data_IF_660140508098
#
_entry.id   IF_660140508098
#
_cell.length_a   1.000
_cell.length_b   1.000
_cell.length_c   1.000
_cell.angle_alpha   90.00
_cell.angle_beta   90.00
_cell.angle_gamma   90.00
#
_symmetry.space_group_name_H-M   'P 1'
#
loop_
_entity.id
_entity.type
_entity.pdbx_description
1 polymer ?
#
# COMPACT_ATOMS: atom_id res chain seq x y z
N UNK A 1 28.03 -5.01 7.98
CA UNK A 1 28.37 -5.55 6.47
C UNK A 1 26.54 -4.40 6.29
N UNK A 2 26.87 -3.71 5.07
CA UNK A 2 26.00 -2.67 4.68
C UNK A 2 24.67 -2.85 4.41
N UNK A 3 23.40 -2.32 5.66
CA UNK A 3 22.17 -2.12 5.48
C UNK A 3 22.04 -1.06 4.36
N UNK A 4 22.73 -0.47 3.38
CA UNK A 4 22.94 0.40 2.13
C UNK A 4 22.21 -0.02 1.12
N UNK A 5 22.57 -1.25 0.64
CA UNK A 5 22.72 -2.30 -0.47
C UNK A 5 21.44 -2.76 -0.58
N UNK A 6 20.24 -3.05 0.30
CA UNK A 6 19.24 -3.71 -0.19
C UNK A 6 18.02 -2.37 -0.13
N UNK A 7 18.10 -1.36 -0.21
CA UNK A 7 17.59 -0.27 -0.13
C UNK A 7 17.55 0.52 -1.44
N UNK A 8 18.30 0.15 -2.46
CA UNK A 8 18.36 0.78 -3.85
C UNK A 8 17.55 -0.18 -5.29
N UNK A 9 16.93 -1.07 -4.76
CA UNK A 9 16.44 -1.79 -5.28
C UNK A 9 14.51 -1.17 -5.44
N UNK A 10 14.04 -0.75 -6.75
CA UNK A 10 13.08 -0.41 -7.27
C UNK A 10 12.26 -1.50 -7.14
N UNK A 11 10.65 -1.52 -6.60
CA UNK A 11 9.96 -2.47 -6.82
C UNK A 11 9.41 -2.57 -8.32
N UNK A 12 8.95 -3.71 -8.39
CA UNK A 12 8.43 -4.17 -10.02
C UNK A 12 7.00 -4.02 -9.72
N UNK A 13 6.38 -3.51 -10.60
CA UNK A 13 4.76 -3.45 -10.87
C UNK A 13 4.06 -5.07 -10.64
N UNK A 14 3.69 -5.11 -9.63
CA UNK A 14 2.68 -6.05 -9.66
C UNK A 14 1.02 -5.82 -9.62
N UNK A 15 0.56 -6.97 -9.99
CA UNK A 15 -1.06 -6.87 -10.25
C UNK A 15 -1.91 -6.74 -8.51
N UNK A 16 -1.09 -7.08 -7.79
CA UNK A 16 -1.29 -6.70 -6.41
C UNK A 16 -1.73 -5.29 -6.02
N UNK A 17 -1.23 -4.68 -6.74
CA UNK A 17 -0.75 -2.75 -6.21
C UNK A 17 -1.90 -2.03 -7.52
N UNK A 18 -3.05 -2.84 -8.24
CA UNK A 18 -3.73 -2.39 -9.05
C UNK A 18 -4.93 -2.12 -8.39
N UNK A 19 -5.47 -1.15 -8.69
CA UNK A 19 -6.82 0.08 -8.72
C UNK A 19 -7.73 -0.97 -8.92
N UNK A 20 -7.94 -1.30 -10.10
CA UNK A 20 -8.53 -1.80 -10.76
C UNK A 20 -9.23 -1.17 -11.96
N UNK A 21 -8.51 0.15 -12.11
CA UNK A 21 -8.75 0.81 -13.44
C UNK A 21 -7.86 0.73 -14.37
N UNK A 22 -8.25 0.15 -15.63
CA UNK A 22 -6.92 -0.28 -16.57
C UNK A 22 -6.23 0.87 -17.03
N UNK A 23 -6.67 2.10 -17.35
CA UNK A 23 -6.21 3.17 -17.64
C UNK A 23 -5.27 3.12 -16.66
N UNK A 24 -5.52 4.25 -15.57
CA UNK A 24 -4.83 4.41 -14.58
C UNK A 24 -3.59 3.41 -13.59
N UNK A 25 -3.62 1.73 -14.01
CA UNK A 25 -2.91 1.42 -13.63
C UNK A 25 -2.18 0.71 -14.77
N UNK A 26 -2.41 1.05 -15.95
CA UNK A 26 -1.27 1.30 -17.04
C UNK A 26 -0.33 2.91 -16.40
N UNK A 27 -0.91 3.62 -16.55
CA UNK A 27 -0.16 4.76 -15.84
C UNK A 27 0.86 4.74 -14.38
N UNK A 28 0.35 3.64 -13.90
CA UNK A 28 0.81 2.91 -12.74
C UNK A 28 2.08 2.35 -13.27
N UNK A 29 1.81 1.58 -13.93
CA UNK A 29 2.99 0.37 -14.36
C UNK A 29 3.80 0.96 -14.55
N UNK A 30 3.88 2.23 -15.77
CA UNK A 30 4.34 3.09 -16.81
C UNK A 30 5.81 3.82 -15.65
N UNK A 31 5.27 4.33 -14.48
CA UNK A 31 5.70 5.10 -13.25
C UNK A 31 6.84 4.20 -12.95
N UNK A 32 6.16 2.78 -12.67
CA UNK A 32 7.52 1.95 -12.57
C UNK A 32 8.48 1.71 -13.30
N UNK A 33 8.24 1.20 -14.82
CA UNK A 33 9.02 1.16 -15.57
C UNK A 33 10.02 2.45 -15.50
N UNK A 34 9.55 3.71 -15.41
CA UNK A 34 10.83 4.32 -15.92
C UNK A 34 11.45 4.48 -14.43
N UNK A 35 11.11 4.18 -13.44
CA UNK A 35 11.54 4.45 -11.89
C UNK A 35 13.01 2.63 -11.92
N UNK A 36 12.35 1.77 -12.31
CA UNK A 36 13.39 0.34 -12.70
C UNK A 36 14.61 0.68 -13.63
N UNK A 37 14.44 1.74 -14.27
CA UNK A 37 15.64 2.18 -15.41
C UNK A 37 16.67 2.67 -14.33
N UNK A 38 16.70 3.32 -13.20
CA UNK A 38 17.68 3.53 -12.28
C UNK A 38 18.58 2.08 -11.63
N UNK A 39 17.61 1.27 -11.91
CA UNK A 39 19.08 -0.30 -12.09
C UNK A 39 20.25 -0.45 -13.11
N UNK A 40 19.56 0.47 -13.88
CA UNK A 40 20.55 -0.07 -15.35
C UNK A 40 21.63 1.01 -15.64
N UNK A 41 21.21 2.33 -14.55
CA UNK A 41 21.47 3.59 -14.60
C UNK A 41 23.30 3.65 -14.11
N UNK A 42 24.13 4.03 -15.70
CA UNK A 42 25.29 4.03 -15.72
C UNK A 42 26.75 4.75 -15.33
N UNK A 43 25.23 6.55 -15.38
CA UNK A 43 26.18 7.81 -15.04
C UNK A 43 25.51 8.84 -15.20
N UNK A 44 25.56 9.65 -14.64
CA UNK A 44 24.85 11.07 -14.45
C UNK A 44 24.36 11.63 -15.36
N UNK A 45 24.47 12.13 -16.27
CA UNK A 45 23.51 12.26 -17.58
C UNK A 45 21.96 10.91 -17.79
N UNK A 46 22.70 9.71 -17.80
CA UNK A 46 21.50 8.94 -17.70
C UNK A 46 20.79 8.84 -16.27
N UNK A 47 21.55 9.34 -15.10
CA UNK A 47 21.01 9.73 -13.98
C UNK A 47 19.42 10.55 -14.32
N UNK A 48 20.23 12.14 -14.68
CA UNK A 48 19.55 13.31 -15.00
C UNK A 48 18.02 12.54 -15.89
N UNK A 49 18.73 12.14 -17.34
CA UNK A 49 17.27 11.81 -17.95
C UNK A 49 16.51 10.86 -17.40
N UNK A 50 16.60 9.87 -16.81
CA UNK A 50 15.14 9.25 -15.41
C UNK A 50 14.83 10.19 -14.67
N UNK A 51 15.85 10.85 -14.03
CA UNK A 51 14.73 11.69 -13.31
C UNK A 51 13.66 12.39 -13.86
N UNK A 52 14.56 13.06 -15.26
CA UNK A 52 13.48 14.18 -15.73
C UNK A 52 12.16 13.64 -16.18
N UNK A 53 12.34 12.31 -16.64
CA UNK A 53 11.36 11.23 -17.25
C UNK A 53 10.40 10.96 -16.03
N UNK A 54 10.61 10.87 -15.30
CA UNK A 54 10.20 9.96 -14.04
C UNK A 54 9.33 11.64 -13.53
N UNK A 55 9.58 12.82 -13.32
CA UNK A 55 9.08 13.92 -13.09
C UNK A 55 8.17 14.21 -13.86
N UNK A 56 8.23 14.03 -14.96
CA UNK A 56 6.99 14.91 -16.55
C UNK A 56 6.11 13.54 -16.24
N UNK A 57 6.11 12.27 -16.61
CA UNK A 57 5.32 11.24 -16.21
C UNK A 57 4.65 11.46 -14.81
N UNK A 58 5.02 11.58 -13.49
CA UNK A 58 4.08 11.81 -12.39
C UNK A 58 3.44 13.10 -12.53
N UNK A 59 4.12 13.73 -13.38
CA UNK A 59 3.23 15.28 -13.33
C UNK A 59 1.65 14.84 -14.24
N UNK A 60 2.18 14.18 -15.28
CA UNK A 60 1.09 13.79 -16.72
C UNK A 60 -0.21 12.84 -15.59
N UNK A 61 0.74 11.50 -14.95
CA UNK A 61 -0.43 11.20 -14.30
C UNK A 61 -1.04 11.69 -13.34
N UNK A 62 -0.86 12.61 -12.38
CA UNK A 62 -1.35 13.03 -11.52
C UNK A 62 -2.20 14.14 -12.57
N UNK A 63 -2.27 14.48 -12.69
CA UNK A 63 -2.45 15.71 -14.15
C UNK A 63 -4.04 14.72 -14.70
N UNK A 64 -4.10 13.76 -15.15
CA UNK A 64 -5.21 12.80 -15.68
C UNK A 64 -6.13 12.32 -14.54
N UNK A 65 -5.05 11.98 -13.03
CA UNK A 65 -5.68 11.61 -12.29
C UNK A 65 -6.87 12.66 -11.46
N UNK A 66 -6.24 13.79 -11.47
CA UNK A 66 -6.88 15.09 -11.12
C UNK A 66 -8.18 15.36 -11.78
N UNK A 67 -7.93 15.01 -13.18
CA UNK A 67 -9.43 15.37 -13.90
C UNK A 67 -10.21 14.67 -14.19
N UNK A 68 -9.69 13.24 -13.63
CA UNK A 68 -11.03 12.10 -13.61
C UNK A 68 -11.66 12.29 -12.05
N UNK A 69 -11.12 12.73 -11.13
CA UNK A 69 -11.27 12.78 -9.98
C UNK A 69 -12.24 14.50 -10.02
N UNK A 70 -12.04 15.37 -10.73
CA UNK A 70 -13.07 16.34 -11.02
C UNK A 70 -14.50 15.83 -11.64
N UNK A 71 -14.47 15.32 -12.82
CA UNK A 71 -15.16 14.17 -13.54
C UNK A 71 -16.42 13.95 -12.47
N UNK A 72 -15.63 13.39 -11.10
CA UNK A 72 -16.58 12.55 -10.42
C UNK A 72 -16.94 13.37 -9.57
N UNK A 73 -16.49 14.59 -9.45
CA UNK A 73 -17.06 15.76 -8.11
C UNK A 73 -16.88 14.95 -6.62
N UNK A 74 -15.57 14.35 -6.91
CA UNK A 74 -14.62 13.66 -5.85
C UNK A 74 -14.45 14.64 -4.11
N UNK A 75 -15.00 14.79 -3.33
CA UNK A 75 -15.03 15.78 -2.62
C UNK A 75 -13.83 15.99 -1.73
N UNK A 76 -13.00 15.01 -1.90
CA UNK A 76 -11.26 15.48 -1.19
C UNK A 76 -10.11 15.54 -2.24
N UNK A 77 -11.24 16.51 -3.78
CA UNK A 77 -9.91 16.22 -4.67
C UNK A 77 -8.78 17.17 -4.27
N UNK A 78 -9.10 18.71 -3.12
CA UNK A 78 -8.31 19.64 -3.04
C UNK A 78 -7.34 18.95 -1.83
N UNK A 79 -7.71 18.17 -1.14
CA UNK A 79 -6.73 17.08 -0.39
C UNK A 79 -5.66 17.03 -1.10
N UNK A 80 -6.21 16.04 -2.07
CA UNK A 80 -5.24 14.60 -2.91
C UNK A 80 -4.12 15.89 -3.45
N UNK A 81 -4.83 16.76 -4.26
CA UNK A 81 -3.57 17.80 -5.08
C UNK A 81 -2.81 18.23 -3.92
N UNK A 82 -3.05 18.39 -2.95
CA UNK A 82 -1.55 18.44 -1.89
C UNK A 82 -0.63 17.17 -1.80
N UNK A 83 -1.42 16.18 -1.80
CA UNK A 83 -0.27 15.09 -1.64
C UNK A 83 0.62 15.29 -3.03
N UNK A 84 -0.05 15.42 -4.27
CA UNK A 84 0.58 15.27 -5.41
C UNK A 84 1.78 16.37 -5.78
N UNK A 85 1.51 17.51 -4.95
CA UNK A 85 2.29 18.64 -5.10
C UNK A 85 3.38 18.61 -4.31
N UNK A 86 3.43 17.99 -2.98
CA UNK A 86 4.16 17.11 -2.27
C UNK A 86 5.38 16.59 -2.95
N UNK A 87 4.82 15.23 -3.40
CA UNK A 87 5.48 14.58 -3.95
C UNK A 87 6.19 14.55 -5.53
N UNK A 88 5.44 15.53 -6.02
CA UNK A 88 6.00 16.35 -7.06
C UNK A 88 7.12 17.40 -6.71
N UNK A 89 7.34 18.20 -5.30
CA UNK A 89 8.09 18.95 -4.99
C UNK A 89 9.34 18.17 -4.63
N UNK A 90 9.23 16.45 -3.92
CA UNK A 90 10.14 16.05 -3.34
C UNK A 90 10.99 15.63 -4.93
N UNK A 91 10.36 15.32 -5.82
CA UNK A 91 11.39 14.99 -6.81
C UNK A 91 12.07 16.07 -7.57
N UNK A 92 11.46 17.34 -7.32
CA UNK A 92 12.37 18.41 -7.89
C UNK A 92 13.75 18.77 -7.12
N UNK A 93 13.32 18.44 -5.84
CA UNK A 93 14.21 19.09 -4.61
C UNK A 93 15.79 18.02 -5.49
N UNK A 94 15.11 16.77 -5.42
CA UNK A 94 16.15 16.34 -5.80
C UNK A 94 16.69 16.06 -7.30
N UNK A 95 15.97 16.58 -8.14
CA UNK A 95 16.95 17.26 -9.62
C UNK A 95 17.46 18.55 -9.37
N UNK A 96 17.13 19.02 -8.47
CA UNK A 96 17.83 20.35 -7.95
C UNK A 96 19.20 20.16 -7.54
N UNK A 97 19.51 18.86 -6.57
CA UNK A 97 20.87 19.03 -5.92
C UNK A 97 21.51 17.97 -7.19
N UNK A 98 20.76 17.01 -8.10
CA UNK A 98 21.98 15.99 -9.21
C UNK A 98 23.42 16.10 -9.23
N UNK A 99 23.72 17.33 -9.69
CA UNK A 99 25.16 18.31 -10.41
C UNK A 99 26.22 17.69 -9.01
N UNK A 100 25.76 18.35 -7.44
CA UNK A 100 26.32 18.15 -6.57
C UNK A 100 26.28 17.02 -5.97
N UNK A 101 25.00 16.24 -5.91
CA UNK A 101 25.06 15.03 -5.50
C UNK A 101 25.58 13.99 -5.59
N UNK A 102 26.13 13.05 -4.58
CA UNK A 102 26.26 11.80 -5.40
C UNK A 102 25.50 10.71 -5.99
N UNK A 103 26.01 10.18 -7.17
CA UNK A 103 25.28 9.67 -7.98
C UNK A 103 24.13 8.19 -7.00
N UNK A 104 25.07 7.62 -6.61
CA UNK A 104 24.41 6.33 -5.39
C UNK A 104 23.51 7.13 -4.05
N UNK A 105 23.81 8.04 -3.63
CA UNK A 105 23.01 8.78 -2.36
C UNK A 105 21.91 9.23 -3.70
N UNK A 106 21.63 10.27 -4.50
CA UNK A 106 20.52 10.65 -5.54
C UNK A 106 19.74 9.23 -6.04
N UNK A 107 20.71 8.14 -6.15
CA UNK A 107 19.82 6.91 -6.54
C UNK A 107 18.86 6.21 -5.49
N UNK A 108 19.86 5.98 -4.01
CA UNK A 108 19.08 5.66 -3.08
C UNK A 108 17.72 6.70 -2.79
N UNK A 109 17.60 8.13 -2.70
CA UNK A 109 16.93 9.14 -2.70
C UNK A 109 15.46 8.78 -3.49
N UNK A 110 15.67 8.40 -4.95
CA UNK A 110 15.02 8.29 -5.62
C UNK A 110 14.14 6.96 -5.32
N UNK A 111 15.21 5.87 -4.77
CA UNK A 111 14.71 4.92 -4.57
C UNK A 111 13.24 4.89 -3.31
N UNK A 112 13.74 5.47 -2.33
CA UNK A 112 12.60 5.84 -1.08
C UNK A 112 11.95 6.73 -2.05
N UNK A 113 11.89 7.49 -1.97
CA UNK A 113 10.51 8.38 -2.98
C UNK A 113 9.29 7.29 -3.85
N UNK A 114 10.05 6.90 -4.98
CA UNK A 114 9.17 5.49 -5.49
C UNK A 114 8.78 4.49 -4.47
N UNK A 115 9.57 3.64 -4.13
CA UNK A 115 9.29 2.23 -3.44
C UNK A 115 8.26 2.76 -1.91
N UNK A 116 8.92 4.12 -1.23
CA UNK A 116 7.94 4.36 -0.16
C UNK A 116 6.71 5.64 -0.93
N UNK A 117 7.06 6.49 -1.42
CA UNK A 117 6.07 8.17 -0.99
C UNK A 117 5.14 7.49 -2.25
N UNK A 118 5.83 6.95 -3.68
CA UNK A 118 4.83 6.77 -4.23
C UNK A 118 3.78 5.53 -4.64
N UNK A 119 4.48 4.34 -4.09
CA UNK A 119 3.76 3.22 -4.01
C UNK A 119 2.61 3.37 -2.93
N UNK A 120 3.44 3.81 -1.78
CA UNK A 120 2.22 4.55 -0.17
C UNK A 120 0.78 5.37 -1.01
N UNK A 121 1.17 6.17 -1.97
CA UNK A 121 0.04 6.43 -2.49
C UNK A 121 -0.75 6.17 -3.25
N UNK A 122 -0.17 5.55 -4.04
CA UNK A 122 -1.29 4.48 -5.29
C UNK A 122 -1.85 3.73 -4.21
N UNK A 123 -1.21 2.89 -3.20
CA UNK A 123 -2.03 1.64 -2.59
C UNK A 123 -3.34 2.73 -1.30
N UNK A 124 -2.76 3.77 -0.92
CA UNK A 124 -3.74 4.06 0.20
C UNK A 124 -4.58 5.07 -1.03
N UNK A 125 -3.72 6.68 -1.49
CA UNK A 125 -5.09 7.37 -1.26
C UNK A 125 -5.27 7.30 -2.81
N UNK A 126 -5.05 6.73 -4.27
CA UNK A 126 -5.32 6.28 -5.43
C UNK A 126 -6.50 5.25 -5.16
N UNK A 127 -6.36 4.60 -4.41
CA UNK A 127 -7.32 3.50 -4.16
C UNK A 127 -8.61 3.95 -3.49
N UNK A 128 -8.47 5.18 -2.81
CA UNK A 128 -9.99 5.39 -1.79
C UNK A 128 -10.83 6.23 -3.24
N UNK A 129 -9.87 6.91 -3.98
CA UNK A 129 -10.74 7.48 -5.07
C UNK A 129 -11.30 6.27 -5.92
N UNK A 130 -11.21 5.23 -6.08
CA UNK A 130 -11.50 4.31 -6.76
C UNK A 130 -12.87 3.59 -6.10
N UNK A 131 -12.14 3.50 -4.50
CA UNK A 131 -13.82 2.73 -3.76
C UNK A 131 -14.61 3.72 -3.31
N UNK A 132 -14.65 5.49 -3.92
CA UNK A 132 -15.80 6.11 -3.80
C UNK A 132 -16.79 5.52 -5.13
N UNK A 133 -16.56 5.29 -6.27
CA UNK A 133 -17.10 5.24 -7.37
C UNK A 133 -16.82 3.97 -7.89
N UNK A 134 -16.36 2.78 -7.05
CA UNK A 134 -16.76 1.21 -7.51
C UNK A 134 -17.81 0.89 -6.45
N UNK A 135 -18.67 0.12 -7.00
CA UNK A 135 -19.76 -0.70 -6.36
C UNK A 135 -19.00 -1.70 -4.98
N UNK A 136 -19.80 -2.01 -4.39
CA UNK A 136 -18.89 -2.73 -3.27
C UNK A 136 -18.94 -4.04 -3.49
N UNK A 137 -19.74 -4.44 -4.71
CA UNK A 137 -20.07 -5.26 -5.43
C UNK A 137 -19.00 -6.29 -6.41
N UNK A 138 -18.23 -5.04 -6.54
CA UNK A 138 -16.44 -5.17 -7.55
C UNK A 138 -15.28 -5.55 -6.56
N UNK A 139 -15.75 -4.89 -4.73
CA UNK A 139 -14.39 -5.82 -4.26
C UNK A 139 -14.74 -6.99 -3.47
N UNK A 140 -16.60 -7.55 -3.53
CA UNK A 140 -15.88 -8.96 -3.39
C UNK A 140 -16.08 -9.36 -4.35
N UNK A 141 -15.60 -9.34 -5.54
CA UNK A 141 -15.03 -10.16 -6.71
C UNK A 141 -13.88 -10.20 -6.77
N UNK A 142 -12.86 -9.38 -6.25
CA UNK A 142 -11.90 -9.01 -6.70
C UNK A 142 -10.86 -9.26 -5.17
N UNK A 143 -11.52 -9.42 -3.70
CA UNK A 143 -11.05 -9.44 -2.47
C UNK A 143 -10.64 -11.22 -2.54
N UNK A 144 -9.73 -11.69 -2.76
CA UNK A 144 -9.20 -13.16 -2.94
C UNK A 144 -7.96 -13.18 -2.26
N UNK A 145 -7.30 -14.34 -1.30
CA UNK A 145 -6.45 -14.82 -1.63
C UNK A 145 -5.40 -14.90 -2.88
N UNK A 146 -4.35 -14.78 -2.84
CA UNK A 146 -3.84 -14.76 -4.09
C UNK A 146 -2.23 -15.09 -3.79
N UNK A 147 -1.26 -15.99 -5.02
CA UNK A 147 -0.08 -16.58 -4.40
C UNK A 147 1.05 -15.19 -4.59
N UNK A 148 0.46 -13.82 -4.77
CA UNK A 148 1.11 -12.28 -4.76
C UNK A 148 1.36 -12.26 -3.14
N UNK A 149 0.37 -12.53 -2.62
CA UNK A 149 0.21 -12.24 -0.79
C UNK A 149 1.19 -12.86 -0.04
N UNK A 150 1.78 -14.34 -0.51
CA UNK A 150 2.95 -15.19 0.04
C UNK A 150 3.98 -14.57 0.40
N UNK A 151 4.23 -14.44 1.96
CA UNK A 151 5.25 -14.50 2.37
C UNK A 151 6.43 -15.50 2.31
N UNK A 152 6.18 -16.91 2.08
CA UNK A 152 7.16 -17.75 2.15
C UNK A 152 7.51 -18.33 3.12
N UNK A 153 6.36 -18.03 4.33
CA UNK A 153 6.14 -19.04 5.55
C UNK A 153 4.67 -19.44 5.90
N UNK A 154 4.65 -20.32 6.25
CA UNK A 154 3.62 -21.22 5.80
C UNK A 154 2.46 -21.01 7.09
N UNK A 155 3.24 -20.65 8.32
CA UNK A 155 2.52 -20.01 9.46
C UNK A 155 1.61 -19.00 8.98
N UNK A 156 1.74 -17.82 8.73
CA UNK A 156 2.00 -16.68 8.03
C UNK A 156 0.87 -16.22 6.53
N UNK A 157 0.96 -17.48 6.38
CA UNK A 157 0.73 -17.31 5.04
C UNK A 157 -0.89 -18.12 5.49
N UNK A 158 -1.15 -19.08 5.74
CA UNK A 158 -2.30 -19.57 6.54
C UNK A 158 -3.40 -18.72 7.79
N UNK A 159 -2.43 -18.05 8.27
CA UNK A 159 -3.03 -16.68 8.48
C UNK A 159 -3.53 -15.68 8.03
N UNK A 160 -2.91 -15.16 7.17
CA UNK A 160 -3.47 -14.14 5.97
C UNK A 160 -4.66 -14.62 5.16
N UNK A 161 -4.39 -15.80 5.10
CA UNK A 161 -5.56 -16.54 4.30
C UNK A 161 -6.98 -16.18 4.91
N UNK A 162 -6.59 -17.04 6.41
CA UNK A 162 -7.97 -17.02 7.29
C UNK A 162 -8.08 -15.51 7.62
N UNK A 163 -7.19 -14.50 7.53
CA UNK A 163 -7.81 -13.24 7.52
C UNK A 163 -8.97 -12.88 6.70
N UNK A 164 -8.17 -13.19 5.45
CA UNK A 164 -9.53 -12.83 3.72
C UNK A 164 -10.72 -13.73 4.38
N UNK A 165 -10.77 -14.97 4.55
CA UNK A 165 -11.99 -15.84 5.04
C UNK A 165 -12.69 -15.03 5.81
N UNK A 166 -12.20 -14.64 7.14
CA UNK A 166 -12.91 -13.87 8.13
C UNK A 166 -13.52 -12.36 7.60
N UNK A 167 -12.76 -11.79 7.01
CA UNK A 167 -12.97 -10.47 6.39
C UNK A 167 -14.33 -10.71 4.83
N UNK A 168 -14.10 -11.69 4.36
CA UNK A 168 -15.24 -11.81 3.39
C UNK A 168 -16.25 -12.66 4.13
N UNK A 169 -16.84 -12.99 5.52
CA UNK A 169 -17.56 -13.26 6.17
C UNK A 169 -18.53 -12.16 6.33
N UNK A 170 -17.73 -10.94 6.78
CA UNK A 170 -18.91 -9.50 7.09
C UNK A 170 -19.51 -9.21 5.95
N UNK A 171 -19.14 -9.46 4.40
CA UNK A 171 -19.71 -9.28 3.81
C UNK A 171 -21.09 -9.53 3.33
N UNK A 172 -21.23 -11.26 4.16
CA UNK A 172 -22.23 -11.97 3.61
C UNK A 172 -23.33 -12.32 4.49
N UNK A 173 -23.89 -10.90 5.07
CA UNK A 173 -25.03 -11.00 5.72
C UNK A 173 -26.67 -11.41 5.11
N UNK A 174 -26.70 -12.29 5.01
CA UNK A 174 -28.16 -13.02 4.36
C UNK A 174 -29.12 -13.44 5.26
N UNK A 175 -30.46 -12.40 5.68
CA UNK A 175 -31.61 -12.30 6.24
C UNK A 175 -31.08 -11.99 7.66
N UNK A 176 -30.07 -11.80 8.19
CA UNK A 176 -29.63 -10.79 9.54
C UNK A 176 -29.57 -9.67 9.82
N UNK A 177 -29.94 -8.95 10.85
CA UNK A 177 -29.45 -7.50 11.20
C UNK A 177 -28.16 -7.24 10.53
N UNK A 178 -27.78 -6.21 9.17
CA UNK A 178 -26.53 -6.57 8.92
C UNK A 178 -25.17 -6.19 9.88
N UNK A 179 -26.04 -4.95 10.77
CA UNK A 179 -25.06 -4.41 12.28
C UNK A 179 -24.89 -5.26 13.23
N UNK A 180 -25.72 -6.05 13.44
CA UNK A 180 -25.47 -7.35 14.18
C UNK A 180 -24.66 -8.64 13.50
N UNK A 181 -24.34 -8.81 12.69
CA UNK A 181 -23.70 -9.54 11.69
C UNK A 181 -22.29 -8.90 11.96
N UNK A 182 -22.32 -7.91 10.93
CA UNK A 182 -21.09 -7.41 10.99
C UNK A 182 -20.60 -6.87 12.32
N UNK A 183 -20.93 -6.80 13.30
CA UNK A 183 -20.15 -6.01 14.70
C UNK A 183 -19.52 -7.87 15.23
N UNK A 184 -20.64 -8.61 14.98
CA UNK A 184 -19.55 -10.09 15.03
C UNK A 184 -18.77 -9.84 14.14
N UNK A 185 -18.85 -10.34 12.97
CA UNK A 185 -17.68 -10.46 11.98
C UNK A 185 -16.09 -9.39 12.07
N UNK A 186 -16.58 -8.25 12.56
CA UNK A 186 -15.66 -7.68 12.67
C UNK A 186 -14.56 -7.22 13.70
N UNK A 187 -15.36 -8.12 15.30
CA UNK A 187 -14.71 -8.54 16.25
C UNK A 187 -13.82 -9.53 16.16
N UNK A 188 -14.71 -11.23 15.42
CA UNK A 188 -13.88 -11.89 14.98
C UNK A 188 -12.58 -11.62 13.82
N UNK A 189 -12.46 -10.73 13.11
CA UNK A 189 -11.85 -9.67 12.35
C UNK A 189 -10.39 -9.48 13.25
N UNK A 190 -10.58 -8.60 13.91
CA UNK A 190 -10.30 -7.96 15.34
C UNK A 190 -9.81 -8.59 16.13
N UNK A 191 -9.94 -9.97 17.01
CA UNK A 191 -9.34 -11.20 17.53
C UNK A 191 -8.06 -11.59 16.81
N UNK A 192 -8.62 -12.32 15.17
CA UNK A 192 -7.71 -12.89 15.01
C UNK A 192 -6.43 -11.89 14.05
N UNK A 193 -7.04 -10.96 13.50
CA UNK A 193 -6.01 -10.11 13.71
C UNK A 193 -4.83 -9.87 14.76
N UNK A 194 -5.26 -9.55 16.18
CA UNK A 194 -4.34 -9.78 17.25
C UNK A 194 -3.68 -10.70 17.66
N UNK A 195 -4.17 -11.92 17.28
CA UNK A 195 -3.71 -13.30 17.52
C UNK A 195 -2.21 -13.30 16.11
N UNK A 196 -2.60 -13.19 15.21
CA UNK A 196 -1.43 -13.07 13.98
C UNK A 196 -0.40 -11.88 14.31
N UNK A 197 -0.44 -11.11 14.46
CA UNK A 197 0.68 -9.90 14.95
C UNK A 197 1.45 -10.14 15.78
N UNK A 198 0.61 -11.11 16.79
CA UNK A 198 2.05 -11.63 17.50
C UNK A 198 2.47 -12.78 17.62
N UNK A 199 2.20 -13.51 16.65
CA UNK A 199 2.54 -14.38 15.54
C UNK A 199 3.62 -14.06 14.93
N UNK A 200 3.10 -13.14 14.35
CA UNK A 200 4.15 -12.45 13.36
C UNK A 200 5.53 -11.42 14.31
N UNK A 201 5.10 -10.95 15.27
CA UNK A 201 5.94 -10.38 15.94
C UNK A 201 7.01 -11.29 17.01
N UNK A 202 6.40 -12.64 16.77
CA UNK A 202 7.13 -13.47 17.51
C UNK A 202 8.25 -13.92 16.42
N UNK A 203 7.94 -13.86 15.48
CA UNK A 203 8.57 -14.66 14.05
C UNK A 203 9.30 -13.83 13.75
N UNK A 204 9.11 -12.25 13.53
CA UNK A 204 10.25 -11.20 13.56
C UNK A 204 11.09 -11.30 14.55
N UNK A 205 10.92 -11.50 15.72
CA UNK A 205 12.19 -11.36 16.69
C UNK A 205 13.08 -12.76 16.60
N UNK A 206 12.64 -13.95 16.07
CA UNK A 206 13.42 -14.93 16.13
C UNK A 206 14.08 -14.78 14.83
N UNK A 207 14.21 -13.85 13.53
CA UNK A 207 14.61 -13.87 12.61
C UNK A 207 15.34 -12.86 12.82
N UNK A 208 15.56 -12.15 13.98
CA UNK A 208 16.19 -10.73 14.19
C UNK A 208 16.16 -9.07 13.62
N UNK A 209 14.22 -9.06 12.95
CA UNK A 209 13.90 -8.34 11.96
C UNK A 209 14.55 -6.50 12.72
N UNK A 210 15.43 -6.28 11.32
CA UNK A 210 15.67 -5.08 12.14
C UNK A 210 14.93 -3.65 12.21
N UNK A 211 13.73 -4.14 11.90
CA UNK A 211 12.48 -2.85 11.57
C UNK A 211 10.81 -3.38 12.38
N UNK A 212 11.53 -3.98 13.23
CA UNK A 212 10.49 -4.49 14.17
C UNK A 212 9.82 -3.81 14.57
N UNK A 213 10.32 -2.12 15.31
CA UNK A 213 9.79 -1.56 16.52
C UNK A 213 8.99 -0.49 15.35
N UNK A 214 8.91 -0.31 14.13
CA UNK A 214 8.54 0.34 13.31
C UNK A 214 7.22 -0.65 12.65
N UNK A 215 7.53 -1.80 12.98
CA UNK A 215 6.31 -2.64 12.24
C UNK A 215 5.82 -3.21 13.39
N UNK A 216 5.73 -3.04 14.86
CA UNK A 216 4.73 -2.87 15.73
C UNK A 216 4.10 -1.71 15.73
N UNK A 217 4.69 -0.60 15.69
CA UNK A 217 4.48 0.44 15.79
C UNK A 217 2.79 0.66 14.86
N UNK A 218 3.09 -0.09 13.32
CA UNK A 218 1.75 -0.41 12.54
C UNK A 218 1.18 -1.21 12.81
N UNK A 219 1.26 -2.09 13.23
CA UNK A 219 0.07 -3.16 14.22
C UNK A 219 -0.74 -2.42 15.06
N UNK A 220 -0.09 -1.74 16.23
CA UNK A 220 -0.84 -0.75 17.07
C UNK A 220 -1.60 0.40 16.74
N UNK A 221 -1.56 1.08 15.71
CA UNK A 221 -2.00 2.09 14.73
C UNK A 221 -3.31 1.27 14.28
N UNK A 222 -2.75 -0.04 13.38
CA UNK A 222 -3.80 -0.67 13.56
C UNK A 222 -5.36 -1.21 13.95
N UNK A 223 -4.62 -1.64 15.46
CA UNK A 223 -5.55 -2.09 16.46
C UNK A 223 -6.39 -1.14 17.10
N UNK A 224 -5.58 0.71 16.98
CA UNK A 224 -6.28 1.60 17.62
C UNK A 224 -7.29 1.91 16.65
N UNK A 225 -7.23 2.08 15.26
CA UNK A 225 -8.20 2.50 14.05
C UNK A 225 -9.71 1.20 14.28
N UNK A 226 -9.10 0.24 14.49
CA UNK A 226 -10.17 -0.99 14.38
C UNK A 226 -10.93 -0.85 15.76
N UNK A 227 -10.73 -1.00 16.74
CA UNK A 227 -11.10 -0.28 18.04
C UNK A 227 -12.13 1.29 17.97
N UNK A 228 -11.62 2.25 17.48
CA UNK A 228 -12.39 3.94 17.10
C UNK A 228 -13.52 3.17 16.20
N UNK A 229 -13.13 2.23 15.15
CA UNK A 229 -14.49 1.92 14.13
C UNK A 229 -15.42 1.03 15.13
N UNK A 230 -15.14 0.11 15.27
CA UNK A 230 -16.19 -1.11 16.10
C UNK A 230 -16.75 -0.07 17.40
N UNK A 231 -16.30 0.92 17.86
CA UNK A 231 -17.35 2.05 18.96
C UNK A 231 -17.72 3.15 17.88
N UNK A 232 -17.37 3.32 16.83
CA UNK A 232 -18.86 4.24 16.21
C UNK A 232 -19.87 3.17 15.66
N UNK A 233 -19.79 1.91 15.37
CA UNK A 233 -20.42 1.18 14.49
C UNK A 233 -22.08 1.56 14.66
N UNK A 234 -22.26 1.32 16.34
CA UNK A 234 -23.65 1.43 16.27
C UNK A 234 -24.69 2.78 15.84
N UNK A 235 -23.19 3.99 15.53
CA UNK A 235 -24.30 5.42 14.98
C UNK A 235 -24.01 5.38 13.42
N UNK A 236 -23.24 4.78 12.95
CA UNK A 236 -22.62 5.15 11.85
C UNK A 236 -24.00 4.64 11.01
N UNK A 237 -24.23 5.28 9.77
CA UNK A 237 -24.89 4.99 8.39
C UNK A 237 -24.66 3.62 7.84
N UNK A 238 -25.46 2.84 7.23
CA UNK A 238 -25.14 1.51 6.63
C UNK A 238 -24.46 1.77 5.08
N UNK A 239 -24.05 2.84 4.63
CA UNK A 239 -22.83 3.29 3.70
C UNK A 239 -21.86 4.10 4.18
N UNK A 240 -21.46 4.54 5.33
CA UNK A 240 -20.57 4.71 6.11
C UNK A 240 -19.75 3.51 6.50
N UNK A 241 -20.94 3.19 7.15
CA UNK A 241 -20.24 1.17 7.44
C UNK A 241 -19.37 0.33 6.69
N UNK A 242 -19.75 0.63 5.21
CA UNK A 242 -19.32 0.22 4.27
C UNK A 242 -18.42 0.09 3.48
N UNK A 243 -18.25 1.64 3.50
CA UNK A 243 -16.94 1.98 2.91
C UNK A 243 -15.80 1.93 4.04
N UNK A 244 -16.15 2.41 5.29
CA UNK A 244 -15.50 1.89 6.24
C UNK A 244 -14.77 0.30 6.07
N UNK A 245 -15.83 -0.66 6.05
CA UNK A 245 -15.30 -1.80 6.02
C UNK A 245 -14.38 -2.04 4.81
N UNK A 246 -14.69 -1.93 3.62
CA UNK A 246 -13.70 -1.17 2.17
C UNK A 246 -12.19 -1.04 2.47
N UNK A 247 -12.35 0.19 3.18
CA UNK A 247 -11.51 1.05 3.46
C UNK A 247 -10.31 -0.30 4.71
N UNK A 248 -10.97 -1.00 5.49
CA UNK A 248 -10.26 -2.01 6.41
C UNK A 248 -9.71 -3.39 5.52
N UNK A 249 -10.45 -3.84 4.74
CA UNK A 249 -10.33 -4.81 3.84
C UNK A 249 -8.72 -4.40 3.08
N UNK A 250 -9.15 -3.73 1.78
CA UNK A 250 -8.11 -3.55 0.60
C UNK A 250 -7.76 -2.61 1.09
N UNK A 251 -7.60 -1.93 2.42
CA UNK A 251 -6.40 -0.76 2.06
C UNK A 251 -5.62 -1.35 3.63
N UNK A 252 -6.18 -1.55 4.85
CA UNK A 252 -5.40 -2.44 5.49
C UNK A 252 -4.33 -3.70 5.92
N UNK A 253 -5.38 -4.33 5.78
CA UNK A 253 -5.33 -6.17 5.47
C UNK A 253 -3.98 -6.17 4.36
N UNK A 254 -4.54 -5.72 3.05
CA UNK A 254 -4.27 -6.22 1.63
C UNK A 254 -2.50 -5.51 1.54
N UNK A 255 -2.97 -3.72 1.74
CA UNK A 255 -1.89 -3.29 1.86
C UNK A 255 -0.53 -3.34 3.05
N UNK A 256 -1.07 -4.00 3.96
CA UNK A 256 -0.04 -4.34 5.50
C UNK A 256 0.48 -5.51 4.58
N UNK A 257 0.09 -6.07 4.16
CA UNK A 257 0.67 -7.72 3.53
C UNK A 257 1.53 -7.41 2.55
N UNK A 258 1.17 -5.94 1.64
CA UNK A 258 2.19 -5.71 0.17
C UNK A 258 3.15 -5.07 0.39
N UNK A 259 2.84 -4.33 1.67
CA UNK A 259 4.10 -3.17 1.57
C UNK A 259 5.07 -3.18 3.22
N UNK A 260 4.46 -3.76 4.20
CA UNK A 260 5.20 -4.14 5.45
C UNK A 260 5.38 -5.70 5.10
N UNK A 261 4.90 -6.50 5.35
CA UNK A 261 5.15 -8.03 5.53
C UNK A 261 5.77 -8.74 4.57
N UNK A 262 5.84 -7.96 3.26
CA UNK A 262 6.37 -8.56 1.98
C UNK A 262 7.96 -8.23 2.51
N UNK A 263 8.45 -7.15 3.42
CA UNK A 263 9.64 -6.58 3.67
C UNK A 263 10.45 -7.78 4.27
N UNK A 264 9.95 -8.70 4.86
CA UNK A 264 10.13 -10.04 5.80
C UNK A 264 10.83 -10.71 4.91
N UNK A 265 10.44 -11.03 3.47
CA UNK A 265 10.98 -11.91 2.38
C UNK A 265 12.25 -11.45 2.16
N UNK A 266 12.28 -10.19 1.99
CA UNK A 266 13.42 -9.79 0.90
C UNK A 266 14.89 -9.91 2.07
N UNK A 267 14.17 -9.48 3.36
CA UNK A 267 15.39 -9.71 4.91
C UNK A 267 15.71 -11.27 4.62
N UNK A 268 14.76 -12.24 4.62
CA UNK A 268 15.09 -13.34 5.02
C UNK A 268 15.93 -13.88 3.89
N UNK A 269 15.51 -13.73 2.91
CA UNK A 269 16.39 -14.07 1.83
C UNK A 269 18.26 -13.19 1.46
N UNK A 270 18.04 -12.15 2.13
CA UNK A 270 19.47 -11.14 1.94
C UNK A 270 20.62 -12.27 3.13
N UNK A 271 19.53 -12.65 4.18
CA UNK A 271 20.42 -13.08 5.84
C UNK A 271 20.62 -14.64 5.28
N UNK A 272 20.24 -14.91 4.09
CA UNK A 272 20.29 -16.66 3.87
C UNK A 272 21.25 -16.63 2.51
N UNK A 273 21.99 -15.59 2.54
CA UNK A 273 22.78 -15.50 0.96
C UNK A 273 24.46 -15.18 1.74
#
# INVERSE_FOLDING_TARGET
>A
MNAKIDSCYISIWSNAYSIGDEKIDAEHQRLFDIANELNVCTNKIHLTTILKELIKYTKFHFANEERFMRELNFSRLAEHKVLHQNLVEALNEVLKKISTQDMEETIFQLSILVNKNILQHILIEDKKVHHEIKPREHLRERFKWNIEYQLKNQLLDEEHEQLFNIALKSLNYHGTNIKTHVKITVNELYEYMKTHFNHEEEYLVQIGYPLLEEHRAIHENIIEQMNAFIKKLPTLSIINFEKKLIEYMDIWLINHILYEDRKIISFVQSNQS
#
